data_IF_361817532087
#
_entry.id   IF_361817532087
#
_cell.length_a   1.000
_cell.length_b   1.000
_cell.length_c   1.000
_cell.angle_alpha   90.00
_cell.angle_beta   90.00
_cell.angle_gamma   90.00
#
_symmetry.space_group_name_H-M   'P 1'
#
loop_
_entity.id
_entity.type
_entity.pdbx_description
1 polymer ?
#
# COMPACT_ATOMS: atom_id res chain seq x y z
N UNK A 1 2.53 -15.85 22.89
CA UNK A 1 2.11 -15.36 22.17
C UNK A 1 1.80 -14.47 21.52
N UNK A 2 1.99 -14.40 21.75
CA UNK A 2 1.91 -13.53 21.22
C UNK A 2 1.91 -13.45 20.14
N UNK A 3 1.21 -13.10 19.88
CA UNK A 3 1.13 -12.86 19.26
C UNK A 3 1.27 -12.47 18.33
N UNK A 4 1.06 -12.50 17.62
CA UNK A 4 0.99 -13.00 16.65
C UNK A 4 0.47 -12.07 15.61
N UNK A 5 -0.41 -11.23 16.46
CA UNK A 5 -0.95 -10.01 15.46
C UNK A 5 0.31 -9.27 14.18
N UNK A 6 0.23 -9.17 12.67
CA UNK A 6 0.48 -8.61 12.45
C UNK A 6 0.26 -7.28 12.25
N UNK A 7 0.87 -6.07 12.51
CA UNK A 7 0.26 -5.13 12.47
C UNK A 7 0.62 -4.41 11.19
N UNK A 8 0.21 -4.03 9.85
CA UNK A 8 0.83 -3.38 8.89
C UNK A 8 1.55 -2.50 9.01
N UNK A 9 2.98 -2.49 8.39
CA UNK A 9 3.86 -1.27 7.97
C UNK A 9 3.10 -0.16 7.75
N UNK A 10 3.60 1.15 8.17
CA UNK A 10 2.78 1.88 7.17
C UNK A 10 3.83 3.43 6.58
N UNK A 11 2.96 3.90 5.77
CA UNK A 11 3.83 4.43 5.14
C UNK A 11 2.73 5.81 5.15
N UNK A 12 3.13 6.44 5.12
CA UNK A 12 2.64 8.39 4.95
C UNK A 12 2.60 8.85 3.73
N UNK A 13 2.18 8.86 2.55
CA UNK A 13 2.55 9.38 1.35
C UNK A 13 1.99 10.67 1.62
N UNK A 14 1.52 11.32 2.16
CA UNK A 14 0.88 12.26 1.89
C UNK A 14 1.87 13.70 1.29
N UNK A 15 0.59 14.55 0.65
CA UNK A 15 1.50 15.62 0.00
C UNK A 15 2.25 15.46 -1.38
N UNK A 16 2.57 13.75 -1.64
CA UNK A 16 3.72 13.52 -3.03
C UNK A 16 2.85 13.13 -3.58
N UNK A 17 3.01 13.75 -4.98
CA UNK A 17 2.62 13.33 -6.17
C UNK A 17 2.65 12.49 -6.99
N UNK A 18 1.44 11.93 -7.63
CA UNK A 18 1.72 10.55 -8.48
C UNK A 18 2.91 10.97 -9.21
N UNK A 19 4.13 9.45 -9.55
CA UNK A 19 3.96 8.27 -8.79
C UNK A 19 4.65 8.06 -7.65
N UNK A 20 4.80 9.13 -6.83
CA UNK A 20 5.72 8.83 -5.72
C UNK A 20 5.13 8.15 -4.50
N UNK A 21 3.74 7.96 -4.21
CA UNK A 21 3.53 7.30 -3.42
C UNK A 21 3.60 5.83 -3.75
N UNK A 22 3.50 5.21 -5.32
CA UNK A 22 3.22 3.97 -5.23
C UNK A 22 5.05 3.76 -5.28
N UNK A 23 5.70 4.37 -5.99
CA UNK A 23 7.40 4.39 -6.37
C UNK A 23 7.89 3.95 -3.84
N UNK A 24 7.70 4.36 -3.51
CA UNK A 24 7.71 4.64 -2.04
C UNK A 24 7.34 2.74 -1.77
N UNK A 25 6.09 2.52 -1.73
CA UNK A 25 5.07 1.40 -1.54
C UNK A 25 5.92 0.72 -2.31
N UNK A 26 6.29 0.74 -3.03
CA UNK A 26 7.08 -0.86 -3.63
C UNK A 26 8.30 -0.89 -2.87
N UNK A 27 9.21 0.29 -2.82
CA UNK A 27 10.05 -0.20 -1.57
C UNK A 27 10.06 -0.44 -0.36
N UNK A 28 8.96 -0.26 -0.07
CA UNK A 28 8.70 -0.74 1.44
C UNK A 28 8.28 -2.21 1.50
N UNK A 29 7.24 -2.87 -0.11
CA UNK A 29 6.98 -4.02 -0.35
C UNK A 29 8.37 -4.74 -0.11
N UNK A 30 9.22 -4.99 -0.88
CA UNK A 30 10.28 -4.96 -1.14
C UNK A 30 11.15 -5.41 -0.08
N UNK A 31 10.74 -4.67 0.97
CA UNK A 31 11.36 -5.25 2.25
C UNK A 31 10.81 -6.23 3.55
N UNK A 32 9.51 -6.34 2.64
CA UNK A 32 9.00 -7.26 3.84
C UNK A 32 8.65 -8.71 3.62
N UNK A 33 8.21 -9.24 4.71
CA UNK A 33 8.48 -10.48 4.06
C UNK A 33 6.64 -10.82 3.75
N UNK A 34 6.87 -12.31 3.18
CA UNK A 34 5.64 -12.76 2.36
C UNK A 34 4.59 -12.35 3.22
N UNK A 35 3.23 -12.51 2.84
CA UNK A 35 2.27 -12.35 4.17
C UNK A 35 2.04 -10.79 4.76
N UNK A 36 2.82 -9.89 4.35
CA UNK A 36 2.86 -8.72 5.33
C UNK A 36 2.36 -7.89 4.66
N UNK A 37 1.80 -6.97 5.57
CA UNK A 37 0.59 -6.18 5.42
C UNK A 37 1.61 -4.20 5.38
N UNK A 38 0.78 -3.90 4.28
CA UNK A 38 1.45 -2.22 4.29
C UNK A 38 0.11 -1.24 4.34
N UNK A 39 0.40 -0.36 5.03
CA UNK A 39 -0.81 0.31 4.68
C UNK A 39 -0.67 1.71 4.13
N UNK A 40 -0.85 2.21 3.53
CA UNK A 40 -0.15 3.66 2.90
C UNK A 40 -1.33 4.47 2.80
N UNK A 41 -1.20 5.88 2.94
CA UNK A 41 -1.99 7.13 3.07
C UNK A 41 -1.49 8.29 1.93
N UNK A 42 -2.37 8.38 1.28
CA UNK A 42 -1.51 9.14 0.22
C UNK A 42 -3.25 10.11 -0.51
N UNK A 43 -2.36 11.30 -0.67
CA UNK A 43 -3.67 12.67 -0.68
C UNK A 43 -3.88 13.36 -2.26
N UNK A 44 -2.64 12.21 -3.39
CA UNK A 44 -3.18 12.36 -4.69
C UNK A 44 -4.13 11.96 -5.52
N UNK A 45 -5.15 11.85 -6.06
CA UNK A 45 -5.95 10.99 -6.86
C UNK A 45 -5.50 10.30 -7.56
N UNK A 46 -4.31 10.49 -8.66
CA UNK A 46 -3.49 9.50 -9.27
C UNK A 46 -3.26 8.36 -8.64
N UNK A 47 -2.98 8.45 -7.29
CA UNK A 47 -2.55 7.13 -6.78
C UNK A 47 -4.00 6.03 -6.58
N UNK A 48 -5.32 6.32 -6.91
CA UNK A 48 -5.92 5.39 -7.03
C UNK A 48 -5.95 4.41 -8.22
N UNK A 49 -5.40 5.08 -9.44
CA UNK A 49 -5.40 4.10 -10.18
C UNK A 49 -4.35 3.48 -10.02
N UNK A 50 -2.82 4.25 -9.69
CA UNK A 50 -1.85 3.87 -9.57
C UNK A 50 -1.79 2.39 -8.95
N UNK A 51 -2.66 2.65 -7.51
CA UNK A 51 -2.20 1.61 -6.40
C UNK A 51 -3.37 0.71 -7.14
N UNK A 52 -4.15 0.12 -7.65
CA UNK A 52 -4.89 -0.84 -8.57
C UNK A 52 -3.97 -1.22 -9.97
N UNK A 53 -3.38 -0.81 -11.13
CA UNK A 53 -2.86 -1.70 -11.67
C UNK A 53 -1.89 -2.30 -11.21
N UNK A 54 -1.04 -1.39 -9.88
CA UNK A 54 -0.08 -2.24 -9.06
C UNK A 54 -0.07 -3.24 -8.83
N UNK A 55 -1.43 -3.13 -8.17
CA UNK A 55 -1.94 -4.57 -7.50
C UNK A 55 -2.40 -5.78 -8.41
N UNK A 56 -2.53 -5.80 -9.26
CA UNK A 56 -3.43 -6.70 -10.84
C UNK A 56 -1.88 -7.19 -11.40
N UNK A 57 -0.85 -6.51 -11.56
CA UNK A 57 0.67 -6.55 -12.06
C UNK A 57 1.55 -7.35 -11.82
N UNK A 58 1.45 -6.66 -9.97
CA UNK A 58 2.84 -7.37 -9.44
C UNK A 58 2.45 -8.82 -8.97
N UNK A 59 1.16 -8.89 -8.98
CA UNK A 59 0.79 -9.92 -7.94
C UNK A 59 -0.30 -9.75 -6.11
N UNK A 60 0.45 -8.99 -6.09
CA UNK A 60 0.16 -8.30 -4.16
C UNK A 60 -1.28 -7.97 -4.32
N UNK A 61 -1.62 -8.16 -3.41
CA UNK A 61 -3.01 -8.08 -2.98
C UNK A 61 -3.35 -6.79 -2.47
N UNK A 62 -4.89 -5.96 -3.14
CA UNK A 62 -4.94 -4.63 -2.77
C UNK A 62 -6.36 -4.94 -1.83
N UNK A 63 -6.36 -5.26 -1.00
CA UNK A 63 -7.09 -5.67 0.10
C UNK A 63 -8.11 -4.73 0.68
N UNK A 64 -7.87 -3.42 0.89
CA UNK A 64 -9.20 -2.29 1.02
C UNK A 64 -8.35 -1.07 0.20
N UNK A 65 -9.21 -0.24 -0.51
CA UNK A 65 -8.93 0.82 -1.23
C UNK A 65 -10.17 2.56 -0.95
N UNK A 66 -10.08 2.88 -0.04
CA UNK A 66 -10.72 3.86 0.63
C UNK A 66 -10.37 5.49 0.21
N UNK A 67 -11.49 6.46 0.27
CA UNK A 67 -10.89 7.65 -0.05
C UNK A 67 -12.06 8.85 1.21
N UNK A 68 -11.79 9.47 1.49
CA UNK A 68 -12.46 10.60 2.86
C UNK A 68 -11.53 11.70 2.20
N UNK A 69 -12.29 12.83 1.94
CA UNK A 69 -11.86 13.83 1.89
C UNK A 69 -10.46 14.60 1.04
N UNK A 70 -10.82 13.84 0.51
CA UNK A 70 -8.91 13.89 -0.20
C UNK A 70 -7.90 13.15 0.20
N UNK A 71 -8.65 12.30 0.86
CA UNK A 71 -7.75 11.24 1.60
C UNK A 71 -7.26 9.81 1.10
N UNK A 72 -6.57 9.06 0.89
CA UNK A 72 -7.00 7.80 0.06
C UNK A 72 -5.86 7.18 1.41
N UNK A 73 -6.71 5.49 1.36
CA UNK A 73 -5.69 4.90 2.32
C UNK A 73 -5.86 3.30 1.28
N UNK A 74 -4.80 2.76 1.66
CA UNK A 74 -4.63 1.15 0.75
C UNK A 74 -4.33 0.27 1.64
N UNK A 75 -4.96 -0.48 1.38
CA UNK A 75 -4.03 -2.03 2.22
C UNK A 75 -3.58 -3.33 1.62
N UNK A 76 -2.35 -2.92 1.67
CA UNK A 76 -0.87 -4.35 0.78
C UNK A 76 -1.08 -5.16 1.46
N UNK A 77 -1.48 -6.64 0.78
CA UNK A 77 -0.61 -7.76 0.81
C UNK A 77 0.66 -8.29 0.25
N UNK A 78 1.97 -8.08 1.01
CA UNK A 78 2.81 -8.76 0.17
C UNK A 78 2.25 -10.21 -0.60
N UNK A 79 2.75 -10.12 -1.72
CA UNK A 79 2.36 -11.94 -2.23
C UNK A 79 3.66 -12.72 -1.50
N UNK A 80 2.85 -14.03 -1.54
CA UNK A 80 3.58 -15.17 -1.19
C UNK A 80 4.01 -15.79 -1.92
N UNK A 81 5.57 -16.14 -2.51
CA UNK A 81 5.93 -16.93 -3.62
C UNK A 81 7.03 -17.36 -3.55
#
# INVERSE_FOLDING_TARGET
MAELTQEPALLDASGLSCPMPLLKAKQMLNNLTAGALLRVIATDPGSVRDFEVFARQSGNTLLESTSHDGRFEYLLRKKSD
#
